data_IF_357800994677
#
_entry.id   IF_357800994677
#
_cell.length_a   1.000
_cell.length_b   1.000
_cell.length_c   1.000
_cell.angle_alpha   90.00
_cell.angle_beta   90.00
_cell.angle_gamma   90.00
#
_symmetry.space_group_name_H-M   'P 1'
#
loop_
_entity.id
_entity.type
_entity.pdbx_description
1 polymer ?
#
# COMPACT_ATOMS: atom_id res chain seq x y z
N UNK A 1 8.23 -5.34 16.12
CA UNK A 1 7.22 -5.42 15.29
C UNK A 1 8.91 -4.96 13.86
N UNK A 2 7.39 -5.29 13.25
CA UNK A 2 8.81 -5.68 11.82
C UNK A 2 8.82 -3.66 11.19
N UNK A 3 9.96 -4.16 10.32
CA UNK A 3 10.33 -2.84 10.04
C UNK A 3 9.87 -3.29 8.08
N UNK A 4 9.45 -4.27 8.48
CA UNK A 4 9.53 -4.79 6.62
C UNK A 4 8.56 -5.76 6.65
N UNK A 5 8.21 -6.41 5.59
CA UNK A 5 7.02 -7.05 5.28
C UNK A 5 8.42 -8.27 4.01
N UNK A 6 7.73 -9.45 4.03
CA UNK A 6 8.21 -10.85 3.05
C UNK A 6 7.63 -11.45 2.01
N UNK A 7 7.28 -11.08 1.27
CA UNK A 7 6.31 -12.62 0.21
C UNK A 7 7.43 -13.54 -0.68
N UNK A 8 6.87 -14.72 -0.60
CA UNK A 8 7.26 -15.82 -1.65
C UNK A 8 7.14 -15.61 -2.85
N UNK A 9 7.99 -15.58 -3.62
CA UNK A 9 7.15 -16.24 -5.05
C UNK A 9 8.18 -16.64 -5.54
N UNK A 10 7.68 -18.06 -6.06
CA UNK A 10 8.85 -18.90 -7.22
C UNK A 10 9.72 -19.26 -6.39
N UNK A 11 9.52 -19.53 -4.88
CA UNK A 11 11.17 -19.92 -4.04
C UNK A 11 12.16 -18.96 -3.87
N UNK A 12 11.39 -17.75 -3.97
CA UNK A 12 12.38 -16.05 -3.82
C UNK A 12 11.80 -15.67 -2.86
N UNK A 13 12.62 -15.11 -2.00
CA UNK A 13 12.06 -13.88 -0.85
C UNK A 13 12.28 -12.67 -1.27
N UNK A 14 11.21 -11.77 -1.37
CA UNK A 14 11.22 -10.78 -1.60
C UNK A 14 10.97 -9.49 -0.25
N UNK A 15 11.64 -8.69 -0.32
CA UNK A 15 11.37 -7.44 0.97
C UNK A 15 10.36 -6.36 0.37
N UNK A 16 9.52 -5.86 1.36
CA UNK A 16 8.94 -5.09 0.95
C UNK A 16 8.72 -4.21 2.29
N UNK A 17 9.41 -2.41 2.06
CA UNK A 17 9.73 -1.59 3.31
C UNK A 17 8.49 -0.30 2.66
N UNK A 18 7.84 0.14 4.03
CA UNK A 18 6.94 1.16 3.59
C UNK A 18 7.75 2.57 4.13
N UNK A 19 8.75 2.88 3.53
CA UNK A 19 9.65 4.29 4.17
C UNK A 19 9.07 5.64 3.23
N UNK A 20 10.08 6.46 3.49
CA UNK A 20 10.10 7.64 2.75
C UNK A 20 10.38 7.62 0.88
N UNK A 21 10.92 6.43 0.78
CA UNK A 21 11.22 6.40 -0.69
C UNK A 21 9.25 5.57 -1.36
N UNK A 22 8.87 4.47 -0.68
CA UNK A 22 8.07 4.52 -0.86
C UNK A 22 6.61 5.50 -1.05
N UNK A 23 6.69 5.80 0.24
CA UNK A 23 5.74 7.39 0.34
C UNK A 23 5.58 8.42 -0.54
N UNK A 24 6.79 8.40 -1.31
CA UNK A 24 6.81 9.71 -2.22
C UNK A 24 6.63 8.76 -3.58
N UNK A 25 7.27 7.77 -4.01
CA UNK A 25 6.87 7.01 -5.27
C UNK A 25 5.00 7.20 -5.59
N UNK A 26 4.23 6.52 -4.03
CA UNK A 26 3.44 6.43 -4.50
C UNK A 26 2.52 7.79 -4.58
N UNK A 27 3.12 8.44 -3.45
CA UNK A 27 2.25 10.29 -3.40
C UNK A 27 2.39 10.95 -4.96
N UNK A 28 2.87 11.04 -5.61
CA UNK A 28 3.75 11.55 -6.37
C UNK A 28 2.39 10.99 -7.91
N UNK A 29 1.45 9.65 -7.58
CA UNK A 29 0.94 9.09 -8.73
C UNK A 29 -0.40 9.95 -8.73
N UNK A 30 -0.65 10.90 -7.95
CA UNK A 30 -2.19 11.49 -7.95
C UNK A 30 -2.16 12.86 -7.04
N UNK A 31 -2.55 14.37 -7.83
CA UNK A 31 -2.18 15.21 -7.11
C UNK A 31 -3.43 16.12 -7.43
N UNK A 32 -3.94 16.52 -6.17
CA UNK A 32 -5.54 17.56 -5.79
C UNK A 32 -5.01 19.02 -6.11
N UNK A 33 -5.82 19.65 -6.35
CA UNK A 33 -5.88 20.93 -6.32
C UNK A 33 -6.21 21.75 -5.12
N UNK A 34 -5.54 22.41 -4.30
CA UNK A 34 -5.85 23.21 -3.18
C UNK A 34 -6.52 24.33 -3.17
N UNK A 35 -7.79 24.57 -2.48
CA UNK A 35 -8.86 25.47 -3.16
C UNK A 35 -8.15 26.82 -2.30
N UNK A 36 -8.55 27.58 -3.16
CA UNK A 36 -7.84 29.20 -3.00
C UNK A 36 -6.54 29.40 -3.04
N UNK A 37 -5.09 28.43 -3.61
CA UNK A 37 -4.07 28.80 -3.08
C UNK A 37 -2.89 28.32 -4.08
N UNK A 38 -3.70 28.00 -5.50
CA UNK A 38 -2.99 27.90 -6.80
C UNK A 38 -2.11 27.14 -6.50
N UNK A 39 -2.25 25.67 -5.63
CA UNK A 39 -1.13 24.80 -5.60
C UNK A 39 -1.93 23.81 -5.75
N UNK A 40 -1.01 22.59 -5.66
CA UNK A 40 -1.24 21.17 -5.23
C UNK A 40 -0.79 20.46 -4.69
N UNK A 41 -1.76 19.25 -3.89
CA UNK A 41 -1.09 18.58 -2.79
C UNK A 41 -0.95 16.98 -3.75
N UNK A 42 -0.18 16.68 -3.06
CA UNK A 42 0.56 15.05 -3.80
C UNK A 42 -0.31 13.92 -2.55
N UNK A 43 -0.95 13.39 -2.97
CA UNK A 43 -2.15 12.39 -2.72
C UNK A 43 -2.34 10.99 -2.82
N UNK A 44 -1.30 10.31 -3.80
CA UNK A 44 -1.57 9.02 -3.92
C UNK A 44 -1.64 8.30 -3.13
N UNK A 45 -0.81 8.20 -1.63
CA UNK A 45 -1.42 7.04 -1.19
C UNK A 45 -2.50 7.26 -0.16
N UNK A 46 -3.18 8.29 0.03
CA UNK A 46 -3.95 8.42 0.92
C UNK A 46 -5.20 7.66 -0.17
N UNK A 47 -5.05 7.58 -1.54
CA UNK A 47 -6.10 7.45 -2.21
C UNK A 47 -5.81 5.24 -2.73
N UNK A 48 -4.69 5.36 -2.58
CA UNK A 48 -4.22 4.00 -2.90
C UNK A 48 -4.41 3.16 -1.81
N UNK A 49 -4.23 3.55 -0.46
CA UNK A 49 -4.81 2.70 0.51
C UNK A 49 -6.24 3.12 0.95
N UNK A 50 -7.36 3.94 0.70
CA UNK A 50 -8.92 3.60 0.20
C UNK A 50 -8.86 2.65 -0.32
N UNK A 51 -8.81 2.38 -1.58
CA UNK A 51 -8.86 1.65 -2.65
C UNK A 51 -8.96 0.36 -2.54
N UNK A 52 -7.96 -0.06 -1.26
CA UNK A 52 -7.28 -1.34 -0.95
C UNK A 52 -8.84 -1.53 0.30
N UNK A 53 -8.69 -0.43 1.09
CA UNK A 53 -9.46 -0.97 1.98
C UNK A 53 -11.01 -1.43 1.64
N UNK A 54 -11.80 -0.76 -0.04
CA UNK A 54 -12.64 -0.95 -0.80
C UNK A 54 -12.41 -2.40 -1.83
N UNK A 55 -11.04 -3.21 -1.10
CA UNK A 55 -10.68 -4.12 -1.64
C UNK A 55 -10.54 -4.44 -3.28
N UNK A 56 -9.51 -3.42 -3.55
CA UNK A 56 -9.10 -3.21 -4.73
C UNK A 56 -7.81 -3.38 -5.23
N UNK A 57 -7.84 -5.23 -6.22
CA UNK A 57 -6.69 -5.68 -6.09
C UNK A 57 -5.67 -5.31 -6.88
N UNK A 58 -5.82 -4.44 -8.24
CA UNK A 58 -5.19 -3.56 -9.07
C UNK A 58 -4.49 -2.73 -7.96
N UNK A 59 -5.20 -2.17 -7.22
CA UNK A 59 -4.38 -0.92 -5.62
C UNK A 59 -3.30 -1.79 -5.01
N UNK A 60 -4.03 -2.87 -4.69
CA UNK A 60 -3.16 -3.66 -3.77
C UNK A 60 -1.67 -4.36 -4.64
N UNK A 61 -1.97 -4.60 -5.88
CA UNK A 61 -0.43 -4.94 -6.85
C UNK A 61 0.32 -3.34 -6.56
N UNK A 62 -0.12 -2.82 -6.83
CA UNK A 62 0.25 -1.49 -7.41
C UNK A 62 1.25 -1.31 -5.58
N UNK A 63 0.75 -1.12 -4.52
CA UNK A 63 1.37 -1.38 -3.30
C UNK A 63 1.94 -2.38 -2.93
N UNK A 64 2.17 -3.58 -3.17
CA UNK A 64 3.55 -4.31 -3.12
C UNK A 64 4.57 -3.98 -3.82
N UNK A 65 3.79 -3.75 -4.77
CA UNK A 65 5.57 -3.42 -6.17
C UNK A 65 5.81 -2.42 -5.27
N UNK A 66 5.64 -1.13 -5.28
CA UNK A 66 6.16 -0.16 -4.82
C UNK A 66 6.83 -0.15 -3.51
N UNK A 67 6.14 -1.38 -2.61
CA UNK A 67 7.33 -1.16 -1.62
C UNK A 67 8.54 -1.89 -1.71
N UNK A 68 8.54 -2.73 -3.26
CA UNK A 68 9.50 -3.43 -2.91
C UNK A 68 10.96 -2.31 -3.74
N UNK A 69 10.58 -1.26 -4.23
CA UNK A 69 11.25 -0.43 -4.30
C UNK A 69 12.36 -0.10 -3.72
N UNK A 70 14.00 -0.29 -3.86
CA UNK A 70 15.07 -0.17 -3.75
C UNK A 70 15.84 -1.00 -2.66
N UNK A 71 14.66 -2.51 -3.12
CA UNK A 71 14.86 -3.84 -2.34
C UNK A 71 15.84 -4.84 -3.37
N UNK A 72 16.53 -5.27 -3.15
CA UNK A 72 16.94 -6.83 -3.57
C UNK A 72 16.67 -8.21 -2.98
N UNK A 73 16.06 -9.04 -3.84
CA UNK A 73 15.97 -8.88 -5.33
C UNK A 73 14.82 -7.69 -5.47
N UNK A 74 14.45 -7.55 -6.71
CA UNK A 74 13.07 -6.69 -7.52
C UNK A 74 12.47 -7.23 -7.95
N UNK A 75 11.52 -6.68 -7.33
CA UNK A 75 10.15 -7.17 -7.72
C UNK A 75 9.72 -7.13 -9.24
N UNK A 76 8.94 -7.89 -10.49
CA UNK A 76 8.39 -7.13 -11.61
C UNK A 76 7.40 -6.84 -11.13
N UNK A 77 6.42 -6.29 -11.80
CA UNK A 77 4.78 -6.34 -11.76
C UNK A 77 3.88 -7.56 -11.76
N UNK A 78 4.36 -8.26 -13.22
CA UNK A 78 3.94 -9.26 -13.43
C UNK A 78 4.24 -10.77 -12.37
N UNK A 79 5.21 -10.93 -11.29
CA UNK A 79 5.53 -11.46 -10.47
C UNK A 79 4.62 -11.17 -9.60
N UNK A 80 4.32 -9.71 -9.19
CA UNK A 80 3.42 -9.54 -8.18
C UNK A 80 2.26 -10.62 -8.57
N UNK A 81 1.57 -9.73 -9.75
CA UNK A 81 0.06 -10.28 -9.94
C UNK A 81 -0.31 -11.76 -10.25
N UNK A 82 1.11 -12.61 -10.72
CA UNK A 82 1.30 -13.96 -10.07
C UNK A 82 1.05 -14.67 -9.23
N UNK A 83 1.75 -13.87 -7.84
CA UNK A 83 1.58 -14.05 -6.37
C UNK A 83 0.07 -13.67 -5.89
N UNK A 84 -0.54 -12.53 -6.14
CA UNK A 84 -1.86 -12.84 -5.91
C UNK A 84 -2.74 -13.35 -6.22
N UNK A 85 -2.14 -13.81 -7.57
CA UNK A 85 -3.58 -14.87 -8.80
C UNK A 85 -3.37 -15.81 -7.47
N UNK A 86 -2.23 -16.63 -6.63
CA UNK A 86 -1.94 -17.64 -6.21
C UNK A 86 -2.19 -17.92 -4.82
N UNK A 87 -2.33 -17.08 -4.31
CA UNK A 87 -2.46 -16.97 -2.97
C UNK A 87 -3.79 -17.63 -2.35
N UNK A 88 -3.61 -19.07 -1.16
CA UNK A 88 -4.64 -19.53 -0.89
C UNK A 88 -5.79 -18.13 -0.16
N UNK A 89 -5.29 -17.34 0.26
CA UNK A 89 -6.35 -16.23 1.53
C UNK A 89 -5.82 -14.82 0.63
N UNK A 90 -6.71 -14.08 -0.05
CA UNK A 90 -6.45 -13.28 -1.04
C UNK A 90 -6.94 -12.08 0.53
N UNK A 91 -7.88 -12.59 1.24
CA UNK A 91 -8.14 -11.56 2.61
C UNK A 91 -6.95 -11.33 3.27
N UNK A 92 -6.14 -12.48 3.39
CA UNK A 92 -5.43 -12.01 5.16
C UNK A 92 -3.69 -11.20 3.79
N UNK A 93 -3.96 -11.00 2.36
CA UNK A 93 -3.08 -10.35 1.94
C UNK A 93 -3.37 -8.67 2.11
N UNK A 94 -5.30 -8.90 1.83
CA UNK A 94 -5.27 -7.42 2.51
C UNK A 94 -4.73 -6.89 3.52
N UNK A 95 -5.13 -7.48 4.65
CA UNK A 95 -5.22 -7.46 5.85
C UNK A 95 -3.98 -7.05 6.32
N UNK A 96 -2.93 -8.08 5.66
CA UNK A 96 -1.35 -8.10 6.38
C UNK A 96 -0.98 -6.75 5.64
N UNK A 97 -1.52 -6.31 4.64
CA UNK A 97 -1.01 -4.71 4.07
C UNK A 97 -1.64 -3.69 4.83
N UNK A 98 -2.52 -3.77 4.81
CA UNK A 98 -3.16 -2.76 5.50
C UNK A 98 -2.42 -2.41 6.86
N UNK A 99 -2.36 -3.25 7.49
CA UNK A 99 -2.13 -3.48 8.94
C UNK A 99 -0.23 -3.07 8.95
N UNK A 100 0.44 -3.61 7.78
CA UNK A 100 1.78 -2.84 8.22
C UNK A 100 1.70 -1.69 7.50
N UNK A 101 0.91 -0.99 6.62
CA UNK A 101 1.13 0.50 6.11
C UNK A 101 0.53 1.19 7.42
N UNK A 102 -0.28 0.78 8.45
CA UNK A 102 -0.91 1.49 9.66
C UNK A 102 0.12 1.62 10.67
N UNK A 103 1.21 0.54 10.42
CA UNK A 103 2.39 0.55 11.61
C UNK A 103 3.66 1.31 11.14
N UNK A 104 3.67 1.29 9.80
CA UNK A 104 4.91 2.50 9.54
C UNK A 104 4.57 3.69 9.27
N UNK A 105 5.85 4.25 10.33
CA UNK A 105 6.27 5.62 10.30
C UNK A 105 5.89 6.52 9.60
N UNK A 106 6.19 6.80 8.05
CA UNK A 106 6.11 7.62 7.29
C UNK A 106 4.55 7.69 6.44
N UNK A 107 3.83 6.51 7.27
CA UNK A 107 2.31 6.28 6.62
C UNK A 107 1.34 6.21 7.22
N UNK A 108 1.60 5.52 8.75
CA UNK A 108 0.74 5.71 9.47
C UNK A 108 -0.19 7.23 9.60
N UNK A 109 0.09 8.22 9.88
CA UNK A 109 -0.87 9.43 9.82
C UNK A 109 -2.10 9.32 8.94
N UNK A 110 -1.59 9.22 7.50
CA UNK A 110 -2.90 8.79 6.53
C UNK A 110 -3.27 7.44 6.55
N UNK A 111 -3.08 6.44 7.07
CA UNK A 111 -3.86 5.29 7.09
C UNK A 111 -4.44 5.01 8.31
N UNK A 112 -4.56 5.68 9.21
CA UNK A 112 -5.16 5.28 10.87
C UNK A 112 -6.58 6.31 10.25
N UNK A 113 -6.94 7.43 9.82
CA UNK A 113 -8.15 7.66 9.98
C UNK A 113 -8.94 6.99 8.75
N UNK A 114 -8.61 6.94 8.01
CA UNK A 114 -9.18 5.71 7.05
C UNK A 114 -9.40 4.81 7.50
N UNK A 115 -9.09 3.70 8.15
CA UNK A 115 -9.52 2.58 9.17
C UNK A 115 -10.45 3.36 9.75
N UNK A 116 -10.37 4.00 10.78
CA UNK A 116 -11.84 4.74 11.72
C UNK A 116 -12.74 4.99 10.99
N UNK A 117 -12.53 5.59 10.12
CA UNK A 117 -13.60 5.47 9.37
C UNK A 117 -14.48 4.80 8.86
N UNK A 118 -14.00 3.70 8.68
CA UNK A 118 -14.35 2.12 8.21
C UNK A 118 -14.86 1.59 8.76
N UNK A 119 -14.26 1.81 10.08
CA UNK A 119 -14.83 1.01 11.16
C UNK A 119 -16.53 1.87 11.98
N UNK A 120 -15.94 2.92 11.54
CA UNK A 120 -17.72 3.69 11.77
C UNK A 120 -18.81 3.47 11.13
N UNK A 121 -18.58 3.11 9.71
CA UNK A 121 -19.46 2.91 8.63
C UNK A 121 -19.59 1.40 9.17
N UNK A 122 -18.88 0.65 9.11
CA UNK A 122 -19.18 -1.05 9.42
C UNK A 122 -20.14 -0.82 10.73
N UNK A 123 -20.18 -0.68 11.32
CA UNK A 123 -20.98 -0.05 13.28
C UNK A 123 -22.43 0.40 12.78
N UNK A 124 -22.76 1.36 11.64
CA UNK A 124 -24.00 1.40 11.90
C UNK A 124 -24.79 -0.08 10.94
#
# INVERSE_FOLDING_TARGET
MSKYMEIEVNGEIYQLVAGFGFLHEVNKKLSIDVPNTGTKKEVGLKYMVASIIDGDIDALADCIFYMNIGQSPRLKKAQVESYLEDVEDIEKVFEDVINFLSQANACKKEVKPLLSTQETETKK
#
